data_IF_066626037077
#
_entry.id   IF_066626037077
#
_cell.length_a   1.000
_cell.length_b   1.000
_cell.length_c   1.000
_cell.angle_alpha   90.00
_cell.angle_beta   90.00
_cell.angle_gamma   90.00
#
_symmetry.space_group_name_H-M   'P 1'
#
loop_
_entity.id
_entity.type
_entity.pdbx_description
1 polymer ?
#
# COMPACT_ATOMS: atom_id res chain seq x y z
N UNK A 1 -3.06 -19.80 21.85
CA UNK A 1 -2.61 -20.80 21.03
C UNK A 1 -3.84 -21.09 20.23
N UNK A 2 -5.26 -21.55 20.47
CA UNK A 2 -6.20 -21.44 19.58
C UNK A 2 -6.90 -20.75 18.86
N UNK A 3 -6.73 -19.55 19.73
CA UNK A 3 -7.55 -17.80 19.19
C UNK A 3 -6.14 -17.91 17.77
N UNK A 4 -5.23 -17.89 18.03
CA UNK A 4 -3.97 -17.62 16.98
C UNK A 4 -4.21 -18.75 16.20
N UNK A 5 -4.90 -19.79 16.32
CA UNK A 5 -4.98 -20.63 14.74
C UNK A 5 -6.22 -19.94 13.89
N UNK A 6 -7.32 -19.47 14.83
CA UNK A 6 -8.50 -19.04 14.47
C UNK A 6 -8.17 -17.84 13.74
N UNK A 7 -7.35 -16.64 14.11
CA UNK A 7 -7.51 -15.83 13.55
C UNK A 7 -6.04 -15.92 12.49
N UNK A 8 -5.44 -16.71 12.21
CA UNK A 8 -4.87 -17.49 11.02
C UNK A 8 -5.66 -17.62 9.78
N UNK A 9 -6.55 -18.68 9.89
CA UNK A 9 -7.60 -18.63 9.13
C UNK A 9 -8.31 -17.67 8.39
N UNK A 10 -9.04 -17.08 9.73
CA UNK A 10 -9.66 -15.40 9.28
C UNK A 10 -8.69 -14.99 8.12
N UNK A 11 -7.50 -15.30 8.43
CA UNK A 11 -6.87 -13.96 7.49
C UNK A 11 -6.32 -15.20 6.19
N UNK A 12 -6.84 -16.06 5.88
CA UNK A 12 -6.60 -17.11 4.59
C UNK A 12 -4.90 -17.58 4.67
N UNK A 13 -4.17 -17.49 5.94
CA UNK A 13 -3.09 -18.14 5.52
C UNK A 13 -2.77 -19.63 6.14
N UNK A 14 -2.45 -19.88 4.72
CA UNK A 14 -2.04 -21.58 4.72
C UNK A 14 -0.84 -21.72 5.52
N UNK A 15 -1.09 -22.42 6.28
CA UNK A 15 0.09 -23.06 7.28
C UNK A 15 1.18 -24.15 6.31
N UNK A 16 0.54 -25.02 5.96
CA UNK A 16 1.41 -25.94 5.11
C UNK A 16 2.34 -25.37 4.04
N UNK A 17 1.64 -24.22 3.09
CA UNK A 17 2.20 -22.99 2.31
C UNK A 17 3.26 -22.52 2.96
N UNK A 18 3.01 -21.82 4.33
CA UNK A 18 4.09 -21.42 4.98
C UNK A 18 5.59 -22.02 5.19
N UNK A 19 5.56 -23.02 5.72
CA UNK A 19 6.41 -24.75 5.26
C UNK A 19 6.85 -24.81 4.25
N UNK A 20 5.90 -24.41 3.27
CA UNK A 20 6.39 -25.15 1.98
C UNK A 20 6.67 -26.98 1.54
N UNK A 21 5.70 -27.24 2.32
CA UNK A 21 5.36 -28.84 2.54
C UNK A 21 3.88 -29.06 1.92
N UNK A 22 3.74 -30.36 1.43
CA UNK A 22 2.22 -30.53 0.95
C UNK A 22 1.12 -30.60 2.20
N UNK A 23 0.17 -30.72 2.02
CA UNK A 23 -0.86 -31.23 3.27
C UNK A 23 -0.62 -32.65 3.55
N UNK A 24 -0.45 -33.11 2.55
CA UNK A 24 -0.26 -35.36 3.66
C UNK A 24 1.62 -35.35 4.30
N UNK A 25 2.10 -33.59 4.20
CA UNK A 25 3.06 -33.70 4.90
C UNK A 25 3.60 -34.88 6.32
N UNK A 26 4.19 -35.69 6.28
CA UNK A 26 4.55 -36.35 7.69
C UNK A 26 5.26 -36.15 8.49
N UNK A 27 5.21 -36.09 9.90
CA UNK A 27 5.51 -35.24 11.33
C UNK A 27 7.07 -34.99 10.84
N UNK A 28 7.91 -35.90 9.96
CA UNK A 28 9.46 -35.79 9.62
C UNK A 28 9.74 -34.90 8.68
N UNK A 29 9.14 -34.56 7.77
CA UNK A 29 8.74 -33.21 6.49
C UNK A 29 8.93 -32.06 7.36
N UNK A 30 8.11 -32.05 8.01
CA UNK A 30 7.26 -30.76 8.74
C UNK A 30 8.55 -30.19 9.63
N UNK A 31 9.21 -31.16 10.57
CA UNK A 31 10.48 -30.95 11.18
C UNK A 31 11.53 -30.14 10.30
N UNK A 32 11.74 -30.92 9.49
CA UNK A 32 12.95 -31.05 8.03
C UNK A 32 13.01 -29.49 7.22
N UNK A 33 11.47 -29.50 6.76
CA UNK A 33 11.31 -27.90 6.40
C UNK A 33 11.20 -26.59 7.19
N UNK A 34 10.95 -27.16 8.41
CA UNK A 34 11.16 -26.28 9.60
C UNK A 34 12.66 -25.24 10.21
N UNK A 35 13.46 -26.87 10.66
CA UNK A 35 14.60 -26.91 10.65
C UNK A 35 15.19 -25.58 9.38
N UNK A 36 14.92 -26.41 8.00
CA UNK A 36 15.67 -25.48 6.32
C UNK A 36 15.25 -24.04 6.81
N UNK A 37 14.15 -23.59 6.68
CA UNK A 37 13.47 -22.30 6.86
C UNK A 37 14.06 -21.31 8.53
N UNK A 38 14.27 -22.25 9.51
CA UNK A 38 14.76 -21.73 10.58
C UNK A 38 15.90 -21.14 10.54
N UNK A 39 16.68 -21.71 9.72
CA UNK A 39 18.24 -21.58 9.74
C UNK A 39 18.72 -20.13 8.49
N UNK A 40 17.93 -19.87 7.64
CA UNK A 40 17.53 -18.83 6.76
C UNK A 40 17.00 -17.73 7.43
N UNK A 41 15.84 -17.88 8.27
CA UNK A 41 15.23 -16.46 8.88
C UNK A 41 15.60 -16.65 10.75
N UNK A 42 16.90 -17.16 10.76
CA UNK A 42 17.58 -16.94 12.22
C UNK A 42 17.87 -15.67 12.42
N UNK A 43 17.37 -15.03 13.76
CA UNK A 43 17.68 -13.81 14.02
C UNK A 43 19.47 -13.05 13.99
N UNK A 44 20.47 -14.51 14.24
CA UNK A 44 21.32 -14.56 14.49
C UNK A 44 22.42 -14.11 13.11
N UNK A 45 21.95 -14.70 11.70
CA UNK A 45 22.25 -14.45 10.70
C UNK A 45 22.59 -12.81 10.45
N UNK A 46 23.36 -12.29 10.52
CA UNK A 46 23.41 -10.83 10.49
C UNK A 46 23.30 -9.38 9.67
N UNK A 47 22.08 -10.03 9.30
CA UNK A 47 20.71 -9.13 8.66
C UNK A 47 19.92 -8.33 9.72
N UNK A 48 20.02 -7.55 10.25
CA UNK A 48 18.89 -6.94 11.42
C UNK A 48 17.58 -6.60 10.64
N UNK A 49 17.07 -7.38 9.72
CA UNK A 49 16.15 -6.76 9.42
C UNK A 49 14.61 -7.40 10.34
N UNK A 50 14.29 -5.86 10.73
CA UNK A 50 12.75 -6.64 11.11
C UNK A 50 11.53 -7.58 10.15
N UNK A 51 11.78 -7.56 9.54
CA UNK A 51 10.81 -8.11 8.65
C UNK A 51 11.42 -9.56 8.82
N UNK A 52 12.71 -10.05 8.68
CA UNK A 52 13.00 -11.74 8.89
C UNK A 52 13.12 -11.88 10.59
N UNK A 53 12.40 -11.51 11.11
CA UNK A 53 11.91 -11.28 12.80
C UNK A 53 10.90 -12.06 13.00
N UNK A 54 9.78 -10.78 12.19
CA UNK A 54 8.38 -11.48 12.32
C UNK A 54 8.12 -12.58 10.93
N UNK A 55 8.85 -13.37 10.35
CA UNK A 55 8.87 -13.72 9.47
C UNK A 55 8.89 -15.40 10.14
N UNK A 56 10.28 -15.12 11.14
CA UNK A 56 10.82 -16.52 11.97
C UNK A 56 9.57 -16.90 13.03
N UNK A 57 9.13 -15.59 13.51
CA UNK A 57 7.44 -15.75 14.42
C UNK A 57 6.69 -16.80 14.13
N UNK A 58 6.42 -16.37 12.55
CA UNK A 58 5.37 -17.31 11.75
C UNK A 58 5.59 -18.17 11.50
N UNK A 59 7.12 -18.79 10.98
CA UNK A 59 7.08 -19.75 10.46
C UNK A 59 7.37 -21.05 11.82
N UNK A 60 7.79 -20.50 13.36
CA UNK A 60 7.70 -20.99 14.38
C UNK A 60 6.06 -21.24 14.68
N UNK A 61 5.46 -19.98 14.97
CA UNK A 61 3.86 -20.74 15.17
C UNK A 61 3.25 -21.59 14.07
N UNK A 62 3.65 -21.59 12.96
CA UNK A 62 3.26 -22.83 11.77
C UNK A 62 3.63 -24.31 12.38
N UNK A 63 4.80 -24.05 12.74
CA UNK A 63 5.23 -25.27 13.34
C UNK A 63 5.23 -25.57 14.27
N UNK A 64 4.88 -25.14 15.40
CA UNK A 64 4.06 -25.45 16.83
C UNK A 64 2.77 -25.94 16.39
N UNK A 65 1.80 -24.99 15.48
CA UNK A 65 0.39 -26.25 15.46
C UNK A 65 0.51 -26.90 14.75
N UNK A 66 1.41 -27.47 13.21
CA UNK A 66 1.35 -28.92 12.62
C UNK A 66 2.07 -29.67 13.29
N UNK A 67 3.01 -29.52 14.50
CA UNK A 67 3.78 -30.55 15.03
C UNK A 67 2.85 -31.40 15.76
N UNK A 68 1.92 -31.15 16.44
CA UNK A 68 0.99 -31.59 17.28
C UNK A 68 0.29 -31.95 16.68
N UNK A 69 -0.25 -33.18 16.57
CA UNK A 69 -1.50 -33.62 16.06
C UNK A 69 -3.02 -33.30 16.89
N UNK A 70 -2.99 -33.02 17.72
CA UNK A 70 -3.92 -32.40 18.23
C UNK A 70 -4.20 -31.21 17.58
N UNK A 71 -3.43 -30.20 17.60
CA UNK A 71 -4.25 -28.66 17.10
C UNK A 71 -3.73 -28.76 15.35
N UNK A 72 -3.26 -29.57 14.64
CA UNK A 72 -3.17 -29.98 13.33
C UNK A 72 -4.52 -30.00 12.80
N UNK A 73 -5.04 -31.04 14.02
CA UNK A 73 -6.58 -31.31 13.58
C UNK A 73 -7.78 -30.35 13.80
N UNK A 74 -7.70 -29.75 14.82
CA UNK A 74 -8.09 -28.50 14.61
C UNK A 74 -7.84 -27.84 13.78
N UNK A 75 -6.78 -27.52 13.11
CA UNK A 75 -6.73 -26.25 12.08
C UNK A 75 -7.39 -27.16 10.80
N UNK A 76 -7.38 -28.45 10.31
CA UNK A 76 -8.03 -28.74 9.72
C UNK A 76 -9.63 -28.73 9.69
N UNK A 77 -10.16 -29.18 11.00
CA UNK A 77 -11.82 -28.78 10.88
C UNK A 77 -11.92 -27.42 11.15
N UNK A 78 -10.97 -26.63 11.30
CA UNK A 78 -11.40 -24.80 10.73
C UNK A 78 -11.47 -24.55 9.41
N UNK A 79 -10.46 -25.30 8.60
CA UNK A 79 -10.26 -25.07 7.12
C UNK A 79 -11.89 -25.54 6.36
N UNK A 80 -12.44 -26.93 6.94
CA UNK A 80 -13.29 -27.34 6.36
C UNK A 80 -14.29 -26.66 6.58
N UNK A 81 -14.68 -26.26 7.82
CA UNK A 81 -15.54 -25.12 8.37
C UNK A 81 -15.56 -23.52 7.41
N UNK A 82 -14.67 -23.52 7.05
CA UNK A 82 -14.38 -22.42 6.54
C UNK A 82 -14.54 -22.35 4.98
N UNK A 83 -14.13 -23.21 4.41
CA UNK A 83 -14.35 -23.60 3.03
C UNK A 83 -16.06 -24.34 2.82
N UNK A 84 -16.55 -24.91 3.78
CA UNK A 84 -17.80 -24.85 3.63
C UNK A 84 -18.80 -23.48 3.72
N UNK A 85 -18.40 -22.67 4.56
CA UNK A 85 -19.33 -21.40 4.85
C UNK A 85 -19.08 -20.49 3.85
N UNK A 86 -17.57 -20.42 2.91
CA UNK A 86 -17.50 -19.70 1.67
C UNK A 86 -18.50 -20.61 0.69
N UNK A 87 -18.54 -21.75 0.84
CA UNK A 87 -19.48 -22.83 -0.86
C UNK A 87 -21.17 -22.07 -0.66
N UNK A 88 -21.05 -22.22 0.81
CA UNK A 88 -22.77 -21.81 1.09
C UNK A 88 -22.88 -19.98 0.61
N UNK A 89 -22.16 -19.13 0.65
CA UNK A 89 -22.37 -17.89 0.57
C UNK A 89 -22.31 -17.42 -1.07
N UNK A 90 -21.32 -18.15 -1.69
CA UNK A 90 -20.80 -18.39 -3.15
C UNK A 90 -22.34 -18.64 -4.16
N UNK A 91 -22.95 -19.70 -3.17
CA UNK A 91 -24.13 -20.12 -3.90
C UNK A 91 -25.61 -19.21 -3.53
N UNK A 92 -25.57 -18.35 -2.47
CA UNK A 92 -26.22 -17.69 -2.12
C UNK A 92 -26.28 -16.28 -3.27
N UNK A 93 -24.73 -15.83 -3.76
CA UNK A 93 -24.81 -14.89 -4.45
C UNK A 93 -25.25 -15.17 -5.85
N UNK A 94 -25.20 -16.89 -6.35
CA UNK A 94 -25.17 -17.13 -7.71
C UNK A 94 -26.53 -16.89 -8.14
N UNK A 95 -27.27 -17.19 -6.59
CA UNK A 95 -28.69 -17.61 -6.61
C UNK A 95 -29.20 -16.29 -7.18
N UNK A 96 -28.90 -15.07 -6.47
CA UNK A 96 -29.54 -14.31 -6.48
C UNK A 96 -29.38 -13.06 -7.45
N UNK A 97 -27.97 -13.40 -8.39
CA UNK A 97 -27.47 -12.82 -10.09
C UNK A 97 -28.62 -13.48 -10.95
N UNK A 98 -29.20 -15.03 -10.85
CA UNK A 98 -29.79 -15.67 -12.12
C UNK A 98 -31.27 -15.41 -11.47
N UNK A 99 -31.74 -15.00 -10.50
CA UNK A 99 -32.82 -14.16 -10.00
C UNK A 99 -32.93 -13.02 -10.80
N UNK A 100 -32.07 -11.64 -10.34
CA UNK A 100 -31.46 -10.43 -11.07
C UNK A 100 -32.11 -10.66 -12.82
N UNK A 101 -31.08 -11.42 -13.36
CA UNK A 101 -31.43 -11.89 -14.58
C UNK A 101 -32.63 -11.90 -15.18
N UNK A 102 -33.18 -12.89 -14.04
CA UNK A 102 -34.59 -13.12 -14.33
C UNK A 102 -35.30 -12.27 -14.84
N UNK A 103 -35.61 -11.24 -13.67
CA UNK A 103 -36.16 -9.96 -13.63
C UNK A 103 -35.98 -8.69 -14.86
N UNK A 104 -34.87 -8.62 -15.09
CA UNK A 104 -34.05 -8.08 -16.10
C UNK A 104 -34.89 -8.75 -17.10
N UNK A 105 -34.84 -10.10 -17.83
CA UNK A 105 -35.51 -10.01 -19.04
C UNK A 105 -36.85 -10.16 -19.52
N UNK A 106 -37.24 -10.22 -17.85
CA UNK A 106 -39.11 -9.61 -17.89
C UNK A 106 -39.08 -8.87 -18.29
N UNK A 107 -38.70 -7.99 -17.87
CA UNK A 107 -38.65 -6.34 -18.27
C UNK A 107 -38.60 -5.72 -19.59
N UNK A 108 -37.61 -6.91 -20.22
CA UNK A 108 -37.20 -6.62 -21.34
C UNK A 108 -37.71 -6.84 -22.47
N UNK A 109 -38.89 -7.96 -22.15
CA UNK A 109 -39.68 -8.62 -22.56
C UNK A 109 -40.93 -7.80 -22.53
N UNK A 110 -41.70 -7.16 -21.34
CA UNK A 110 -42.76 -6.90 -21.33
C UNK A 110 -42.73 -5.16 -22.12
N UNK A 111 -41.25 -4.71 -21.75
CA UNK A 111 -41.05 -2.91 -22.67
C UNK A 111 -41.05 -3.76 -24.40
N UNK A 112 -40.03 -4.60 -24.39
CA UNK A 112 -40.66 -5.10 -25.75
C UNK A 112 -42.34 -5.41 -26.66
N UNK A 113 -43.21 -5.98 -25.80
CA UNK A 113 -44.36 -5.97 -25.84
C UNK A 113 -44.92 -4.99 -26.02
N UNK A 114 -45.07 -3.83 -25.44
CA UNK A 114 -45.42 -2.84 -25.39
C UNK A 114 -45.16 -1.96 -26.11
N UNK A 115 -44.13 -2.19 -27.19
CA UNK A 115 -43.57 -1.36 -27.80
C UNK A 115 -44.33 -2.17 -29.67
N UNK A 116 -44.52 -3.57 -29.36
CA UNK A 116 -44.91 -3.77 -30.45
C UNK A 116 -46.86 -3.93 -30.55
N UNK A 117 -47.55 -3.72 -29.35
CA UNK A 117 -48.55 -2.92 -29.34
C UNK A 117 -48.90 -1.82 -29.41
N UNK A 118 -48.42 -0.88 -29.45
CA UNK A 118 -48.10 0.29 -29.56
C UNK A 118 -47.88 0.71 -30.93
N UNK A 119 -47.14 -0.24 -31.66
CA UNK A 119 -46.51 -0.64 -33.33
C UNK A 119 -48.05 -1.28 -33.88
N UNK A 120 -48.86 -1.79 -33.00
CA UNK A 120 -50.02 -2.36 -34.36
C UNK A 120 -51.00 -1.29 -34.06
N UNK A 121 -51.13 -0.28 -33.31
CA UNK A 121 -52.55 0.60 -33.31
C UNK A 121 -51.65 1.43 -34.20
N UNK A 122 -52.41 0.62 -36.08
CA UNK A 122 -52.31 1.79 -37.25
C UNK A 122 -53.42 2.48 -37.04
N UNK A 123 -53.35 3.84 -36.90
CA UNK A 123 -53.83 4.77 -37.05
C UNK A 123 -55.09 4.73 -38.13
N UNK A 124 -56.19 4.28 -38.28
CA UNK A 124 -57.65 5.20 -39.03
C UNK A 124 -57.31 6.40 -38.97
N UNK A 125 -57.41 7.12 -39.64
CA UNK A 125 -57.32 8.95 -39.62
C UNK A 125 -56.71 9.93 -38.91
N UNK A 126 -55.62 10.24 -40.22
CA UNK A 126 -55.78 11.69 -40.02
C UNK A 126 -55.77 12.42 -38.66
N UNK A 127 -54.89 13.16 -38.34
CA UNK A 127 -54.18 14.70 -38.13
C UNK A 127 -53.00 14.91 -37.51
N UNK A 128 -52.18 15.55 -38.26
CA UNK A 128 -50.70 15.74 -37.44
C UNK A 128 -50.66 16.23 -35.94
N UNK A 129 -50.51 15.52 -34.75
CA UNK A 129 -50.22 15.67 -33.14
C UNK A 129 -49.12 15.67 -33.53
N UNK A 130 -48.32 16.89 -32.59
CA UNK A 130 -47.18 16.50 -32.86
C UNK A 130 -46.19 15.60 -31.94
N UNK A 131 -45.28 14.79 -32.31
CA UNK A 131 -44.74 14.12 -31.72
C UNK A 131 -43.55 14.37 -30.81
N UNK A 132 -43.44 15.76 -30.57
CA UNK A 132 -42.54 16.62 -29.65
C UNK A 132 -42.83 16.57 -28.50
N UNK A 133 -44.31 16.63 -28.37
CA UNK A 133 -45.11 16.69 -26.62
C UNK A 133 -44.85 15.59 -26.00
N UNK A 134 -45.08 14.00 -26.94
CA UNK A 134 -44.22 13.06 -26.10
C UNK A 134 -43.20 12.83 -25.88
N UNK A 135 -42.03 12.89 -26.24
CA UNK A 135 -40.94 12.95 -26.39
C UNK A 135 -40.30 13.52 -24.77
N UNK A 136 -40.67 14.88 -24.97
CA UNK A 136 -40.31 16.08 -23.68
C UNK A 136 -41.34 15.46 -22.41
N UNK A 137 -42.12 14.76 -22.50
CA UNK A 137 -43.24 14.25 -21.10
C UNK A 137 -41.96 13.10 -21.04
N UNK A 138 -41.42 12.26 -21.86
CA UNK A 138 -41.02 10.88 -21.63
C UNK A 138 -39.72 11.35 -20.86
N UNK A 139 -38.76 12.34 -21.72
CA UNK A 139 -37.38 12.81 -20.75
C UNK A 139 -37.40 13.53 -19.28
N UNK A 140 -38.96 13.74 -19.48
CA UNK A 140 -38.83 14.48 -17.98
C UNK A 140 -39.59 13.53 -17.07
N UNK A 141 -40.10 12.46 -17.59
CA UNK A 141 -40.41 11.11 -16.52
C UNK A 141 -39.15 10.42 -16.02
N UNK A 142 -38.63 10.32 -17.24
CA UNK A 142 -37.16 9.69 -16.98
C UNK A 142 -35.99 11.22 -15.89
N UNK A 143 -36.49 11.82 -15.80
CA UNK A 143 -35.31 12.56 -15.10
C UNK A 143 -36.07 12.96 -13.87
N UNK A 144 -37.33 12.80 -13.86
CA UNK A 144 -38.15 12.27 -12.38
C UNK A 144 -37.45 11.11 -11.76
N UNK A 145 -37.98 10.11 -12.36
CA UNK A 145 -37.32 8.67 -12.36
C UNK A 145 -35.69 8.54 -11.65
N UNK A 146 -34.65 8.98 -12.03
CA UNK A 146 -33.21 9.39 -11.72
C UNK A 146 -33.26 10.22 -10.27
N UNK A 147 -33.87 11.39 -10.49
CA UNK A 147 -33.87 12.05 -9.18
C UNK A 147 -34.79 11.10 -8.27
N UNK A 148 -35.45 10.84 -8.48
CA UNK A 148 -36.11 9.89 -7.23
C UNK A 148 -35.66 8.39 -6.58
N UNK A 149 -34.80 7.80 -7.76
CA UNK A 149 -33.97 6.65 -7.30
C UNK A 149 -32.78 6.74 -6.80
N UNK A 150 -32.15 8.59 -6.83
CA UNK A 150 -31.16 9.03 -6.18
C UNK A 150 -31.13 9.81 -4.88
N UNK A 151 -32.45 10.59 -4.91
CA UNK A 151 -33.54 10.36 -3.90
C UNK A 151 -33.67 9.50 -2.54
N UNK A 152 -33.62 8.16 -3.16
CA UNK A 152 -33.93 7.12 -2.52
C UNK A 152 -33.06 6.33 -2.45
N UNK A 153 -31.79 6.17 -3.08
CA UNK A 153 -30.35 6.21 -3.08
C UNK A 153 -29.80 6.64 -1.62
N UNK A 154 -30.11 7.92 -1.73
CA UNK A 154 -29.39 9.01 -0.77
C UNK A 154 -30.28 8.74 0.98
N UNK A 155 -32.02 8.43 0.58
CA UNK A 155 -32.36 8.25 2.20
C UNK A 155 -32.11 6.69 2.67
N UNK A 156 -31.87 5.57 1.76
CA UNK A 156 -31.45 4.26 2.08
C UNK A 156 -29.74 4.44 2.47
N UNK A 157 -29.10 5.46 2.04
CA UNK A 157 -27.38 5.55 2.13
C UNK A 157 -27.62 5.68 4.03
N UNK A 158 -28.71 6.15 4.43
CA UNK A 158 -28.54 6.29 6.50
C UNK A 158 -28.23 5.01 6.89
N UNK A 159 -28.45 3.54 5.84
CA UNK A 159 -28.06 2.77 6.24
C UNK A 159 -27.16 1.67 5.25
N UNK A 160 -26.10 1.82 5.48
CA UNK A 160 -24.82 1.03 4.80
C UNK A 160 -24.81 0.59 3.15
N UNK A 161 -24.41 1.72 2.84
CA UNK A 161 -23.28 1.85 1.94
C UNK A 161 -22.13 2.19 2.28
N UNK A 162 -20.75 1.44 2.70
CA UNK A 162 -19.32 1.57 3.20
C UNK A 162 -19.09 1.53 1.77
N UNK A 163 -18.63 2.98 1.49
CA UNK A 163 -17.72 3.47 0.48
C UNK A 163 -16.65 2.94 0.66
N UNK A 164 -15.77 2.64 -0.45
CA UNK A 164 -14.38 2.71 -0.05
C UNK A 164 -13.68 3.68 0.94
N UNK A 165 -14.60 4.95 1.31
CA UNK A 165 -14.05 5.51 1.94
C UNK A 165 -14.46 5.43 3.62
N UNK A 166 -15.33 4.47 3.36
CA UNK A 166 -16.27 4.03 4.46
C UNK A 166 -15.90 2.82 5.32
N UNK A 167 -14.67 2.75 4.95
CA UNK A 167 -13.87 1.49 6.28
C UNK A 167 -13.55 2.18 7.41
N UNK A 168 -13.39 1.58 8.53
CA UNK A 168 -12.77 2.07 9.40
C UNK A 168 -11.63 1.85 9.23
N UNK A 169 -10.82 2.67 8.34
CA UNK A 169 -9.55 3.02 8.39
C UNK A 169 -8.72 4.06 9.92
N UNK A 170 -8.30 2.55 10.57
CA UNK A 170 -8.04 3.19 12.03
C UNK A 170 -7.47 4.60 11.68
N UNK A 171 -7.94 5.67 12.02
CA UNK A 171 -7.53 6.85 11.90
C UNK A 171 -5.62 7.33 12.55
N UNK A 172 -5.79 6.19 13.17
CA UNK A 172 -3.69 6.06 13.34
C UNK A 172 -3.31 5.77 12.20
N UNK A 173 -3.43 5.48 11.08
CA UNK A 173 -2.77 6.21 10.21
C UNK A 173 -2.08 7.67 9.71
N UNK A 174 -1.61 8.13 10.43
CA UNK A 174 -1.21 9.27 11.36
C UNK A 174 -0.07 9.74 9.85
N UNK A 175 -1.12 10.11 8.66
CA UNK A 175 -0.62 10.47 7.46
C UNK A 175 0.10 11.94 7.59
N UNK A 176 0.34 11.99 8.98
CA UNK A 176 1.44 12.83 9.64
C UNK A 176 3.08 12.19 8.70
N UNK A 177 3.15 11.63 7.32
CA UNK A 177 4.54 11.91 7.06
C UNK A 177 4.83 13.41 6.94
N UNK A 178 5.44 13.50 9.02
CA UNK A 178 6.62 14.39 8.81
C UNK A 178 7.76 13.82 7.73
N UNK A 179 7.16 14.52 6.50
CA UNK A 179 8.09 14.68 5.76
C UNK A 179 9.16 15.34 5.66
N UNK A 180 10.51 14.14 6.10
CA UNK A 180 11.52 14.68 6.73
C UNK A 180 12.17 15.21 5.57
N UNK A 181 12.30 16.46 5.42
CA UNK A 181 12.95 16.99 4.01
C UNK A 181 14.72 16.70 4.36
N UNK A 182 15.42 15.40 4.21
CA UNK A 182 16.59 15.20 5.05
C UNK A 182 17.18 15.11 3.78
N UNK A 183 18.43 15.76 3.69
CA UNK A 183 19.37 15.51 2.83
C UNK A 183 20.94 14.99 3.69
N UNK A 184 22.25 14.01 3.12
CA UNK A 184 23.13 13.79 3.30
C UNK A 184 23.94 14.61 2.78
N UNK A 185 25.04 16.02 3.42
CA UNK A 185 25.80 16.52 3.23
C UNK A 185 27.16 15.57 3.08
N UNK A 186 27.71 15.80 2.11
CA UNK A 186 29.11 15.24 2.53
C UNK A 186 30.15 16.75 2.16
N UNK A 187 31.08 16.23 3.21
CA UNK A 187 32.47 17.26 3.01
C UNK A 187 33.84 16.59 3.48
N UNK A 188 34.65 17.44 3.25
CA UNK A 188 36.12 16.98 3.36
C UNK A 188 36.39 17.24 5.36
N UNK A 189 36.68 15.92 5.65
CA UNK A 189 36.95 15.71 6.75
C UNK A 189 38.81 16.42 7.03
N UNK A 190 38.78 17.28 7.66
CA UNK A 190 39.95 17.80 8.66
C UNK A 190 39.82 17.93 9.94
N UNK A 191 41.23 17.52 10.48
CA UNK A 191 41.13 17.06 12.01
C UNK A 191 41.12 18.67 12.65
N UNK A 192 41.43 18.92 12.11
CA UNK A 192 41.91 20.59 12.75
C UNK A 192 40.88 21.80 12.58
N UNK A 193 40.51 21.29 11.81
CA UNK A 193 39.02 22.15 11.65
C UNK A 193 37.65 21.62 12.49
N UNK A 194 37.00 21.54 13.63
CA UNK A 194 35.68 21.54 13.85
C UNK A 194 34.54 21.87 13.20
N UNK A 195 33.83 21.06 12.41
CA UNK A 195 32.44 21.04 12.14
C UNK A 195 31.23 20.98 12.83
N UNK A 196 30.65 22.11 13.72
CA UNK A 196 30.01 21.84 14.84
C UNK A 196 28.52 22.16 13.47
N UNK A 197 27.30 21.33 14.74
CA UNK A 197 26.11 21.56 14.06
C UNK A 197 25.28 22.60 13.46
N UNK A 198 25.78 23.81 14.11
CA UNK A 198 25.68 25.62 14.36
C UNK A 198 26.05 25.40 12.60
N UNK A 199 27.53 25.03 12.28
CA UNK A 199 28.29 26.17 11.08
C UNK A 199 27.49 25.42 10.17
N UNK A 200 26.60 23.80 10.29
CA UNK A 200 26.61 23.38 8.90
C UNK A 200 24.80 23.89 8.82
N UNK A 201 24.40 23.91 9.81
CA UNK A 201 22.69 25.07 10.24
C UNK A 201 23.06 26.51 9.24
N UNK A 202 24.44 27.14 9.41
CA UNK A 202 24.21 28.40 9.44
C UNK A 202 24.66 28.45 8.06
N UNK A 203 25.23 27.58 7.35
CA UNK A 203 25.79 27.51 5.86
C UNK A 203 24.67 27.26 5.48
N UNK A 204 23.79 26.13 5.68
CA UNK A 204 22.25 25.61 4.81
C UNK A 204 21.45 26.39 4.86
N UNK A 205 20.95 27.61 5.71
CA UNK A 205 20.43 28.24 5.99
C UNK A 205 20.09 29.21 4.77
N UNK A 206 21.30 29.64 3.84
CA UNK A 206 21.22 29.87 2.15
C UNK A 206 19.89 29.54 1.55
N UNK A 207 19.96 27.69 1.63
CA UNK A 207 19.04 27.05 0.90
C UNK A 207 17.77 27.46 1.34
N UNK A 208 17.29 27.53 2.80
CA UNK A 208 16.15 27.53 3.16
C UNK A 208 16.24 27.34 4.74
N UNK A 209 15.36 27.41 5.72
CA UNK A 209 14.97 27.29 7.26
C UNK A 209 15.04 25.87 7.27
N UNK A 210 16.20 25.57 8.50
CA UNK A 210 16.40 23.96 8.84
C UNK A 210 16.14 23.99 10.22
N UNK A 211 15.60 22.69 10.18
CA UNK A 211 14.96 22.06 11.63
C UNK A 211 16.31 21.75 12.42
N UNK A 212 16.72 20.46 11.87
CA UNK A 212 17.79 19.39 12.48
C UNK A 212 19.14 18.88 11.71
N UNK A 213 20.44 19.24 12.38
CA UNK A 213 21.37 18.01 11.55
C UNK A 213 21.88 17.32 13.05
N UNK A 214 21.92 16.29 12.09
CA UNK A 214 23.10 15.29 12.83
C UNK A 214 24.51 14.80 12.00
N UNK A 215 25.63 15.03 12.57
CA UNK A 215 26.83 14.72 12.26
C UNK A 215 27.06 13.21 12.63
N UNK A 216 27.32 12.45 11.00
CA UNK A 216 27.74 11.25 10.86
C UNK A 216 28.98 10.81 10.89
N UNK A 217 29.77 9.21 11.28
CA UNK A 217 30.95 9.10 11.03
C UNK A 217 31.52 9.49 9.33
N UNK A 218 32.90 9.72 9.98
CA UNK A 218 33.77 10.13 9.21
C UNK A 218 34.74 8.97 8.40
N UNK A 219 34.92 8.74 7.36
CA UNK A 219 35.70 7.38 6.61
C UNK A 219 37.08 8.19 6.10
N UNK A 220 37.37 8.54 7.33
CA UNK A 220 39.12 9.78 7.03
C UNK A 220 38.76 10.64 6.42
N UNK A 221 38.80 10.27 5.29
CA UNK A 221 38.95 11.81 3.63
C UNK A 221 37.87 12.37 3.75
N UNK A 222 36.20 12.17 4.21
CA UNK A 222 35.34 12.28 3.94
C UNK A 222 34.41 12.57 5.50
N UNK A 223 33.86 13.41 5.58
CA UNK A 223 32.51 13.12 6.81
C UNK A 223 31.46 13.29 6.45
N UNK A 224 30.39 13.56 6.86
CA UNK A 224 29.15 13.40 6.33
C UNK A 224 28.02 13.88 7.33
N UNK A 225 27.22 14.28 6.95
CA UNK A 225 25.82 15.08 8.02
C UNK A 225 24.83 15.01 7.39
N UNK A 226 23.78 14.92 8.07
CA UNK A 226 22.11 14.59 7.50
C UNK A 226 21.53 15.79 7.97
N UNK A 227 21.51 16.58 6.98
CA UNK A 227 20.36 18.39 7.60
C UNK A 227 18.87 17.84 7.16
N UNK A 228 18.09 18.26 8.07
CA UNK A 228 16.84 18.29 7.57
C UNK A 228 15.91 19.57 7.58
N UNK A 229 15.34 20.36 6.42
CA UNK A 229 15.08 21.23 6.21
C UNK A 229 13.11 21.40 6.25
N UNK A 230 13.04 22.25 6.91
CA UNK A 230 11.60 22.94 6.70
C UNK A 230 10.72 23.01 5.45
N UNK A 231 11.32 22.92 4.33
CA UNK A 231 10.69 23.08 2.94
C UNK A 231 11.50 22.17 2.02
N UNK A 232 10.21 21.67 1.08
CA UNK A 232 10.95 20.74 0.08
C UNK A 232 11.31 21.63 -0.52
N UNK A 233 11.39 22.62 -1.27
CA UNK A 233 11.90 23.89 -2.26
C UNK A 233 13.40 23.65 -1.48
N UNK A 234 13.39 24.31 -0.22
CA UNK A 234 14.96 24.31 0.06
C UNK A 234 15.66 23.16 0.27
N UNK A 235 14.86 21.86 0.13
CA UNK A 235 15.72 20.69 0.21
C UNK A 235 15.75 20.52 -1.54
N UNK A 236 15.37 20.44 -1.95
CA UNK A 236 15.40 20.89 -3.84
C UNK A 236 16.65 21.63 -4.29
N UNK A 237 16.65 23.19 -3.76
CA UNK A 237 17.71 24.26 -3.94
C UNK A 237 19.06 23.65 -3.52
N UNK A 238 19.13 23.04 -2.36
CA UNK A 238 20.51 22.17 -2.02
C UNK A 238 20.83 21.32 -2.72
N UNK A 239 20.11 20.42 -3.25
CA UNK A 239 20.45 19.05 -4.11
C UNK A 239 20.80 19.48 -5.76
N UNK A 240 20.44 20.30 -6.33
CA UNK A 240 20.39 21.16 -7.36
C UNK A 240 21.79 22.13 -7.63
N UNK A 241 22.23 22.20 -6.57
CA UNK A 241 23.88 23.35 -6.33
C UNK A 241 25.01 22.42 -6.59
N UNK A 242 25.33 22.72 -7.76
CA UNK A 242 27.06 22.71 -7.61
C UNK A 242 28.34 23.13 -6.29
N UNK A 243 28.58 22.76 -5.71
CA UNK A 243 29.40 22.65 -4.41
C UNK A 243 30.79 22.36 -4.73
N UNK A 244 30.93 22.51 -6.21
CA UNK A 244 32.40 22.72 -6.81
C UNK A 244 32.99 23.96 -6.84
N UNK A 245 31.66 25.27 -6.48
CA UNK A 245 31.95 26.50 -5.98
C UNK A 245 31.30 27.59 -5.07
N UNK A 246 31.98 27.91 -4.47
CA UNK A 246 31.68 28.44 -3.06
C UNK A 246 30.75 29.82 -3.17
N UNK A 247 30.18 29.98 -4.42
CA UNK A 247 30.11 31.78 -5.04
C UNK A 247 28.88 31.93 -4.03
N UNK A 248 27.58 31.06 -3.68
CA UNK A 248 26.86 31.99 -2.99
C UNK A 248 26.82 32.15 -1.29
N UNK A 249 28.31 31.72 -0.96
CA UNK A 249 29.01 31.79 0.51
C UNK A 249 29.43 33.21 0.45
N UNK A 250 30.29 33.62 -0.97
CA UNK A 250 30.82 35.03 -0.79
C UNK A 250 30.70 36.04 0.43
N UNK A 251 31.50 36.47 0.79
CA UNK A 251 31.05 37.74 2.00
C UNK A 251 30.40 37.25 3.17
N UNK A 252 30.38 36.12 3.32
CA UNK A 252 29.86 35.21 4.69
C UNK A 252 31.28 34.86 5.83
N UNK A 253 30.70 34.76 7.00
CA UNK A 253 32.00 33.94 7.65
C UNK A 253 32.50 32.57 7.56
N UNK A 254 31.34 31.90 7.35
CA UNK A 254 31.71 30.55 6.48
C UNK A 254 32.01 30.18 5.08
N UNK A 255 32.37 31.35 4.81
CA UNK A 255 32.86 30.90 3.12
C UNK A 255 33.96 30.03 3.17
N UNK A 256 35.02 29.84 4.19
CA UNK A 256 36.12 28.78 4.00
C UNK A 256 35.69 27.65 4.54
N UNK A 257 34.30 27.75 5.08
CA UNK A 257 34.09 26.09 5.43
C UNK A 257 33.13 25.60 4.32
N UNK A 258 32.29 26.54 4.02
CA UNK A 258 31.53 26.19 2.51
C UNK A 258 32.08 25.33 1.30
N UNK A 259 33.57 25.96 1.54
CA UNK A 259 34.49 25.62 0.27
C UNK A 259 34.79 24.34 0.44
N UNK A 260 34.65 23.64 2.03
CA UNK A 260 35.06 22.36 2.21
C UNK A 260 33.72 21.07 1.60
N UNK A 261 32.30 21.63 1.40
CA UNK A 261 31.47 21.20 1.06
C UNK A 261 31.57 20.10 -0.34
N UNK A 262 31.22 19.11 -1.39
CA UNK A 262 31.64 18.33 -2.16
C UNK A 262 29.88 18.17 -3.17
N UNK A 263 29.16 17.70 -2.18
CA UNK A 263 27.85 17.24 -2.55
C UNK A 263 26.74 16.85 -1.34
N UNK A 264 25.51 17.42 -2.30
CA UNK A 264 24.56 17.05 -1.27
C UNK A 264 23.52 16.20 -2.29
N UNK A 265 23.07 15.02 -1.31
CA UNK A 265 21.96 14.46 -2.09
C UNK A 265 20.59 14.04 -1.15
N UNK A 266 19.66 13.89 -1.77
CA UNK A 266 18.75 13.78 -0.88
C UNK A 266 18.73 12.57 -0.47
N UNK A 267 18.42 12.32 0.57
CA UNK A 267 17.98 10.69 1.33
C UNK A 267 17.16 10.68 1.81
N UNK A 268 16.42 9.90 1.05
CA UNK A 268 15.19 9.23 1.54
C UNK A 268 15.03 7.90 2.63
N UNK A 269 14.89 8.60 4.33
CA UNK A 269 15.27 7.90 5.57
C UNK A 269 16.59 7.84 6.10
N UNK A 270 16.70 7.18 7.05
CA UNK A 270 18.51 7.58 7.47
C UNK A 270 19.33 6.67 6.71
N UNK A 271 19.55 6.18 6.15
CA UNK A 271 20.04 5.10 5.66
C UNK A 271 20.80 5.26 4.27
N UNK A 272 19.67 6.06 2.89
CA UNK A 272 19.67 6.27 1.68
C UNK A 272 19.15 5.81 0.58
N UNK A 273 19.21 4.03 0.85
CA UNK A 273 18.44 2.42 0.66
C UNK A 273 16.99 2.94 0.13
N UNK A 274 16.29 3.85 0.81
CA UNK A 274 14.83 3.55 0.52
C UNK A 274 14.27 4.50 -0.57
N UNK A 275 13.31 4.24 -1.13
CA UNK A 275 12.83 4.94 -2.60
C UNK A 275 11.89 6.50 -1.88
N UNK A 276 11.27 6.14 -1.01
CA UNK A 276 10.34 6.81 -0.43
C UNK A 276 10.59 7.45 0.90
N UNK A 277 9.66 8.37 1.67
CA UNK A 277 9.98 8.76 3.09
C UNK A 277 9.15 7.53 3.81
N UNK A 278 8.06 6.99 2.76
CA UNK A 278 6.99 6.12 3.79
C UNK A 278 7.54 4.65 3.92
N UNK A 279 7.86 4.22 5.26
CA UNK A 279 8.77 2.89 5.37
C UNK A 279 7.92 1.56 4.85
N UNK A 280 6.62 1.49 4.24
CA UNK A 280 5.71 0.61 4.22
C UNK A 280 5.63 0.83 2.68
N UNK A 281 5.47 1.79 1.66
CA UNK A 281 6.07 2.17 0.52
C UNK A 281 7.21 1.47 -0.23
N UNK A 282 8.32 1.88 0.76
CA UNK A 282 9.65 1.09 0.63
C UNK A 282 10.00 -0.14 0.68
N UNK A 283 9.16 -0.65 1.84
CA UNK A 283 9.00 -2.07 1.89
C UNK A 283 8.17 -3.28 0.52
N UNK A 284 7.10 -2.51 0.13
CA UNK A 284 6.47 -2.41 -0.97
C UNK A 284 7.17 -2.90 -2.33
N UNK A 285 7.92 -1.59 -2.08
CA UNK A 285 8.71 -1.42 -4.14
C UNK A 285 10.10 -2.43 -3.53
N UNK A 286 10.69 -2.56 -2.60
CA UNK A 286 11.64 -3.71 -2.35
C UNK A 286 10.99 -4.92 -2.93
N UNK A 287 10.24 -5.59 -2.24
CA UNK A 287 9.72 -7.08 -2.75
C UNK A 287 9.02 -6.96 -3.99
N UNK A 288 9.12 -5.81 -4.49
CA UNK A 288 8.60 -6.07 -6.14
C UNK A 288 9.71 -5.93 -6.82
N UNK A 289 11.32 -5.29 -6.20
CA UNK A 289 12.08 -5.20 -6.91
C UNK A 289 13.07 -6.52 -7.02
N UNK A 290 12.61 -7.53 -5.89
CA UNK A 290 13.02 -8.98 -5.19
C UNK A 290 12.48 -9.86 -6.63
N UNK A 291 11.02 -9.70 -6.76
CA UNK A 291 10.46 -10.35 -7.13
C UNK A 291 10.79 -10.49 -8.76
N UNK A 292 11.40 -9.60 -9.35
CA UNK A 292 11.70 -9.29 -10.65
C UNK A 292 12.99 -9.66 -10.87
N UNK A 293 13.95 -9.22 -9.99
CA UNK A 293 15.35 -9.93 -10.40
C UNK A 293 15.22 -11.44 -10.45
N UNK A 294 14.38 -12.01 -9.19
CA UNK A 294 14.06 -13.79 -9.33
C UNK A 294 13.75 -14.23 -10.68
N UNK A 295 12.84 -13.29 -10.79
CA UNK A 295 11.76 -13.99 -12.40
C UNK A 295 13.22 -13.74 -13.80
N UNK A 296 14.35 -12.61 -13.41
CA UNK A 296 15.44 -12.64 -14.65
C UNK A 296 16.17 -13.56 -14.57
N UNK A 297 16.39 -13.87 -13.22
CA UNK A 297 17.38 -15.36 -13.45
C UNK A 297 16.75 -16.60 -13.29
N UNK A 298 15.08 -16.98 -12.98
CA UNK A 298 14.70 -18.36 -13.25
C UNK A 298 14.36 -18.74 -15.34
N UNK A 299 14.56 -16.87 -15.70
CA UNK A 299 14.57 -17.31 -17.41
C UNK A 299 16.19 -17.06 -18.08
N UNK A 300 17.30 -17.34 -17.50
CA UNK A 300 18.45 -17.50 -17.91
C UNK A 300 18.92 -19.29 -17.81
#
# INVERSE_FOLDING_TARGET
>A
MVESIRAMVDKNVDLYEVLNVATDATPEEIKRAFHKLALLHHPDMKSKSIVKQADFRLILACYEILSDPSLRKQYEDLIQRHDKSQFSRVGEIDAQVQEMQQKLREKEARAKNELQELGQCEVKDNEKRPASVNIELLREEGVRKRRALEEASTAKESKASTSIYDLPVQEDLDFNTSRLFTARLKYRHRPEVKFDENIIMEIMSIFGKVKEVELLDADGKYAYALVEFDDISALNSATDYDYSTAQKWDGTRVRKLASLLRSCKKEFGPDGEKWTNNAKVNAVLDQYVQSVSDKKEMAL
#
